data_IF_386803790249
#
_entry.id   IF_386803790249
#
_cell.length_a   1.000
_cell.length_b   1.000
_cell.length_c   1.000
_cell.angle_alpha   90.00
_cell.angle_beta   90.00
_cell.angle_gamma   90.00
#
_symmetry.space_group_name_H-M   'P 1'
#
loop_
_entity.id
_entity.type
_entity.pdbx_description
1 polymer ?
#
# COMPACT_ATOMS: atom_id res chain seq x y z
N UNK A 1 11.32 2.65 12.42
CA UNK A 1 11.05 3.18 13.66
C UNK A 1 12.37 3.22 14.46
N UNK A 2 12.83 1.94 14.87
CA UNK A 2 13.60 1.86 16.23
C UNK A 2 15.26 2.75 16.10
N UNK A 3 15.46 2.93 14.84
CA UNK A 3 17.01 4.08 14.74
C UNK A 3 16.38 5.50 14.85
N UNK A 4 14.97 5.61 14.17
CA UNK A 4 14.68 6.65 14.62
C UNK A 4 14.39 7.31 15.90
N UNK A 5 13.72 6.10 16.81
CA UNK A 5 13.87 6.86 18.07
C UNK A 5 14.88 6.41 19.10
N UNK A 6 15.96 5.96 18.84
CA UNK A 6 17.28 6.06 18.75
C UNK A 6 17.52 7.38 19.18
N UNK A 7 17.36 7.62 17.93
CA UNK A 7 18.59 9.09 17.56
C UNK A 7 17.69 10.10 18.07
N UNK A 8 16.22 10.13 18.61
CA UNK A 8 15.73 11.11 19.11
C UNK A 8 15.40 11.09 20.67
N UNK A 9 16.10 9.78 21.42
CA UNK A 9 16.05 9.55 22.49
C UNK A 9 14.16 9.73 23.09
N UNK A 10 13.75 9.11 22.06
CA UNK A 10 12.41 8.55 22.52
C UNK A 10 11.70 7.37 22.95
N UNK A 11 10.63 7.20 23.30
CA UNK A 11 10.50 5.59 23.69
C UNK A 11 9.51 5.16 23.05
N UNK A 12 9.15 6.52 22.34
CA UNK A 12 7.35 5.85 21.05
C UNK A 12 7.57 6.57 19.65
N UNK A 13 8.09 5.29 18.65
CA UNK A 13 7.99 5.46 17.03
C UNK A 13 6.58 5.44 16.84
N UNK A 14 6.78 6.34 15.39
CA UNK A 14 5.87 6.01 14.01
C UNK A 14 6.72 6.20 12.84
N UNK A 15 6.66 4.70 12.08
CA UNK A 15 7.00 4.56 10.66
C UNK A 15 5.90 4.18 9.76
N UNK A 16 6.45 4.32 8.57
CA UNK A 16 5.62 4.18 7.55
C UNK A 16 6.53 2.99 6.82
N UNK A 17 6.05 1.82 5.73
CA UNK A 17 6.36 1.19 4.86
C UNK A 17 5.45 1.13 3.69
N UNK A 18 5.42 1.58 2.08
CA UNK A 18 4.81 1.31 1.27
C UNK A 18 5.86 0.60 0.15
N UNK A 19 4.39 -0.60 -0.76
CA UNK A 19 4.72 -1.27 -1.64
C UNK A 19 3.52 -1.25 -2.65
N UNK A 20 4.41 -1.41 -3.87
CA UNK A 20 3.34 -0.89 -5.15
C UNK A 20 3.84 -2.59 -6.00
N UNK A 21 2.67 -3.29 -6.47
CA UNK A 21 2.82 -4.59 -7.55
C UNK A 21 1.41 -4.79 -8.27
N UNK A 22 1.50 -5.77 -8.77
CA UNK A 22 0.10 -6.12 -9.40
C UNK A 22 -0.88 -6.37 -8.66
N UNK A 23 -2.03 -6.27 -8.60
CA UNK A 23 -2.99 -7.04 -7.92
C UNK A 23 -2.51 -9.03 -7.61
N UNK A 24 -2.82 -9.16 -6.80
CA UNK A 24 -2.91 -10.28 -6.37
C UNK A 24 -3.82 -11.63 -7.45
N UNK A 25 -4.87 -11.10 -7.27
CA UNK A 25 -5.98 -12.31 -7.96
C UNK A 25 -6.14 -11.96 -9.51
N UNK A 26 -5.84 -10.85 -10.09
CA UNK A 26 -6.03 -10.90 -11.81
C UNK A 26 -4.72 -10.01 -12.24
N UNK A 27 -4.25 -9.88 -11.63
CA UNK A 27 -2.84 -8.93 -11.88
C UNK A 27 -3.09 -7.59 -12.84
N UNK A 28 -4.47 -7.52 -13.07
CA UNK A 28 -4.67 -6.54 -14.27
C UNK A 28 -4.47 -4.97 -13.72
N UNK A 29 -4.68 -4.85 -12.33
CA UNK A 29 -4.13 -3.40 -11.81
C UNK A 29 -2.95 -3.50 -10.83
N UNK A 30 -2.46 -1.84 -10.90
CA UNK A 30 -1.63 -1.85 -9.77
C UNK A 30 -1.95 -1.70 -8.63
N UNK A 31 -1.74 -2.53 -7.59
CA UNK A 31 -2.12 -2.06 -6.15
C UNK A 31 -1.09 -1.46 -5.00
N UNK A 32 -1.77 -0.96 -4.48
CA UNK A 32 -0.59 0.20 -3.46
C UNK A 32 -1.05 -0.69 -2.16
N UNK A 33 0.20 -0.97 -1.46
CA UNK A 33 0.24 -1.49 0.00
C UNK A 33 0.27 -0.98 1.11
N UNK A 34 0.35 0.18 2.15
CA UNK A 34 0.33 1.09 3.05
C UNK A 34 0.31 0.43 4.30
N UNK A 35 1.12 0.45 5.26
CA UNK A 35 1.19 0.30 6.35
C UNK A 35 2.59 1.39 7.41
N UNK A 36 1.60 1.59 8.50
CA UNK A 36 1.93 2.14 9.21
C UNK A 36 2.39 1.39 10.92
N UNK A 37 3.51 1.89 11.28
CA UNK A 37 3.59 0.66 12.46
C UNK A 37 4.10 2.46 13.75
N UNK A 38 3.72 2.14 15.06
CA UNK A 38 3.19 2.34 16.12
C UNK A 38 4.40 1.45 16.98
N UNK A 39 4.80 1.80 17.59
CA UNK A 39 6.41 1.08 18.57
C UNK A 39 5.98 1.87 19.67
N UNK A 40 5.85 1.40 20.95
CA UNK A 40 5.80 2.13 22.38
C UNK A 40 6.48 1.16 23.34
N UNK A 41 7.97 1.46 23.43
CA UNK A 41 8.55 0.57 24.11
C UNK A 41 8.00 0.63 26.15
N UNK A 42 7.43 1.44 26.22
CA UNK A 42 6.93 1.73 27.43
C UNK A 42 6.08 0.94 27.73
N UNK A 43 4.79 0.27 26.81
CA UNK A 43 4.18 -0.65 27.18
C UNK A 43 4.65 -1.78 26.72
N UNK A 44 5.55 -2.20 25.85
CA UNK A 44 6.23 -2.98 25.03
C UNK A 44 5.73 -3.81 23.96
N UNK A 45 4.73 -3.06 23.16
CA UNK A 45 3.89 -3.08 22.39
C UNK A 45 4.26 -2.97 20.99
N UNK A 46 4.09 -3.31 20.02
CA UNK A 46 3.82 -3.06 18.46
C UNK A 46 2.49 -2.73 17.73
N UNK A 47 1.92 -2.01 17.22
CA UNK A 47 0.77 -2.04 16.33
C UNK A 47 0.80 -1.30 15.09
N UNK A 48 0.39 -2.17 14.26
CA UNK A 48 0.54 -2.25 13.07
C UNK A 48 -1.51 -1.83 11.95
N UNK A 49 -1.11 -0.55 12.06
CA UNK A 49 -2.26 -0.66 10.50
C UNK A 49 -1.87 -0.24 9.12
N UNK A 50 -2.53 -0.60 8.61
CA UNK A 50 -2.41 -1.16 7.50
C UNK A 50 -3.92 -0.90 5.97
N UNK A 51 -3.83 -0.70 5.09
CA UNK A 51 -4.38 -0.32 3.69
C UNK A 51 -3.52 -0.48 2.46
N UNK A 52 -4.62 -1.49 1.90
CA UNK A 52 -4.71 -1.80 0.46
C UNK A 52 -5.77 -0.89 -0.55
N UNK A 53 -4.75 -0.67 -2.02
CA UNK A 53 -6.17 0.12 -2.86
C UNK A 53 -5.33 0.08 -4.02
N UNK A 54 -5.91 0.36 -5.01
CA UNK A 54 -5.37 0.85 -6.62
C UNK A 54 -5.18 1.80 -6.60
N UNK A 55 -3.49 1.80 -7.10
CA UNK A 55 -2.52 3.26 -7.63
C UNK A 55 -2.51 2.97 -9.38
N UNK A 56 -1.84 4.36 -9.35
CA UNK A 56 -0.90 4.40 -10.84
C UNK A 56 0.61 4.14 -10.45
N UNK A 57 0.92 2.92 -11.44
CA UNK A 57 2.86 2.47 -11.05
C UNK A 57 2.66 2.55 -12.71
N UNK A 58 3.06 3.26 -13.12
CA UNK A 58 3.32 3.00 -14.86
C UNK A 58 4.74 3.33 -15.24
N UNK A 59 5.06 3.32 -16.51
CA UNK A 59 6.47 3.83 -16.79
C UNK A 59 6.28 3.77 -18.19
N UNK A 60 7.31 4.37 -19.44
CA UNK A 60 7.30 3.85 -21.13
C UNK A 60 8.55 4.69 -20.66
N UNK A 61 9.13 4.39 -22.31
CA UNK A 61 10.39 4.40 -22.55
C UNK A 61 10.25 5.12 -23.90
N UNK A 62 9.80 6.45 -23.95
CA UNK A 62 9.42 7.54 -25.01
C UNK A 62 10.12 7.94 -25.84
N UNK A 63 10.35 7.86 -27.49
CA UNK A 63 11.29 8.06 -28.55
C UNK A 63 10.56 9.76 -29.01
N UNK A 64 9.37 10.24 -28.12
CA UNK A 64 9.25 11.84 -29.11
C UNK A 64 8.04 12.39 -27.97
N UNK A 65 8.39 13.81 -27.98
CA UNK A 65 7.15 14.74 -26.58
C UNK A 65 5.69 14.04 -26.53
N UNK A 66 5.48 14.11 -28.01
CA UNK A 66 3.83 13.75 -27.81
C UNK A 66 3.88 12.34 -27.30
N UNK A 67 4.58 11.09 -27.30
CA UNK A 67 4.20 10.00 -26.55
C UNK A 67 4.58 10.07 -24.82
N UNK A 68 5.34 10.95 -24.91
CA UNK A 68 5.49 11.48 -23.03
C UNK A 68 4.55 12.17 -22.81
N UNK A 69 3.95 13.26 -23.29
CA UNK A 69 2.90 13.60 -23.06
C UNK A 69 1.48 13.24 -22.73
N UNK A 70 1.24 12.18 -23.80
CA UNK A 70 0.25 11.55 -23.68
C UNK A 70 0.34 9.85 -22.34
N UNK A 71 1.39 9.81 -22.18
CA UNK A 71 1.85 8.63 -20.97
C UNK A 71 1.73 9.87 -19.69
N UNK A 72 1.87 11.32 -19.70
CA UNK A 72 1.85 12.07 -18.57
C UNK A 72 0.47 12.30 -18.01
N UNK A 73 -0.20 12.47 -19.19
CA UNK A 73 -1.84 12.96 -19.22
C UNK A 73 -3.25 11.42 -18.54
N UNK A 74 -2.49 10.09 -19.05
CA UNK A 74 -3.10 8.99 -18.66
C UNK A 74 -2.08 8.87 -16.78
N UNK A 75 -0.92 9.15 -16.82
CA UNK A 75 -0.85 9.40 -15.11
C UNK A 75 -1.32 10.28 -14.58
N UNK A 76 -2.32 10.99 -14.89
CA UNK A 76 -3.01 12.06 -14.05
C UNK A 76 -2.24 13.09 -13.89
N UNK A 77 -1.29 13.58 -14.13
CA UNK A 77 -0.47 14.41 -14.09
C UNK A 77 -1.11 15.89 -14.59
N UNK A 78 -0.83 16.59 -13.75
CA UNK A 78 0.43 17.16 -13.37
C UNK A 78 -0.10 17.03 -11.62
N UNK A 79 -1.02 16.04 -11.32
CA UNK A 79 -2.01 16.54 -9.99
C UNK A 79 -0.74 14.90 -9.16
N UNK A 80 -0.47 13.65 -10.05
CA UNK A 80 0.67 12.68 -10.27
C UNK A 80 2.22 13.11 -10.50
N UNK A 81 2.72 13.67 -9.83
CA UNK A 81 4.49 13.86 -10.33
C UNK A 81 4.94 12.47 -11.13
N UNK A 82 6.05 13.29 -11.98
CA UNK A 82 6.91 11.74 -12.99
C UNK A 82 8.25 12.27 -12.49
N UNK A 83 9.00 10.96 -12.82
CA UNK A 83 9.90 11.01 -13.18
C UNK A 83 10.85 10.93 -14.39
N UNK A 84 11.79 11.78 -14.38
CA UNK A 84 12.17 11.29 -15.66
C UNK A 84 14.15 10.71 -16.04
N UNK A 85 14.14 9.98 -16.71
CA UNK A 85 15.47 9.75 -17.02
C UNK A 85 16.11 9.35 -18.46
N UNK A 86 17.37 9.40 -18.53
CA UNK A 86 18.16 9.13 -19.82
C UNK A 86 17.87 7.32 -20.28
N UNK A 87 17.74 6.64 -20.77
CA UNK A 87 17.62 5.81 -21.83
C UNK A 87 16.50 4.64 -21.04
N UNK A 88 16.78 4.06 -19.98
CA UNK A 88 16.12 2.93 -19.18
C UNK A 88 15.56 3.71 -17.83
N UNK A 89 15.66 2.05 -17.25
CA UNK A 89 15.15 2.16 -15.33
C UNK A 89 16.19 2.62 -14.57
N UNK A 90 16.84 2.08 -14.85
CA UNK A 90 18.59 1.92 -14.26
C UNK A 90 19.63 3.22 -14.37
N UNK A 91 19.21 3.92 -15.18
CA UNK A 91 19.99 5.57 -15.68
C UNK A 91 20.41 6.25 -13.86
N UNK A 92 21.20 6.51 -13.85
CA UNK A 92 21.67 6.76 -12.57
C UNK A 92 21.05 8.39 -12.57
N UNK A 93 21.42 9.06 -13.80
CA UNK A 93 21.26 10.35 -13.98
C UNK A 93 18.99 10.48 -14.41
N UNK A 94 18.78 11.07 -12.90
CA UNK A 94 17.35 11.25 -12.49
C UNK A 94 17.21 12.38 -12.57
N UNK A 95 16.15 13.19 -12.99
CA UNK A 95 15.04 13.77 -12.43
C UNK A 95 13.93 14.04 -11.96
N UNK A 96 13.82 14.22 -10.49
CA UNK A 96 12.23 13.92 -9.82
C UNK A 96 11.75 14.94 -9.49
N UNK A 97 10.29 14.83 -9.21
CA UNK A 97 9.80 15.45 -8.28
C UNK A 97 9.25 16.51 -9.22
N UNK A 98 8.95 16.35 -10.78
CA UNK A 98 8.69 17.30 -11.69
C UNK A 98 7.23 17.27 -11.56
N UNK A 99 6.40 18.07 -11.34
CA UNK A 99 4.76 18.81 -10.81
C UNK A 99 3.81 19.97 -12.20
N UNK A 100 4.76 20.04 -13.31
CA UNK A 100 4.45 21.09 -13.94
C UNK A 100 5.08 21.20 -15.64
N UNK A 101 4.07 21.08 -16.33
CA UNK A 101 4.22 21.27 -17.58
C UNK A 101 5.47 21.72 -18.44
N UNK A 102 6.07 22.81 -17.98
CA UNK A 102 7.12 23.29 -18.42
C UNK A 102 8.40 22.54 -18.02
N UNK A 103 8.42 22.23 -16.96
CA UNK A 103 9.80 21.68 -16.03
C UNK A 103 9.51 19.91 -16.31
N UNK A 104 8.21 19.21 -16.76
CA UNK A 104 8.23 17.84 -17.95
C UNK A 104 8.89 18.09 -18.87
N UNK A 105 8.32 18.85 -19.86
CA UNK A 105 9.03 19.24 -21.22
C UNK A 105 10.68 19.61 -21.09
N UNK A 106 11.29 20.50 -20.40
CA UNK A 106 12.55 20.39 -20.02
C UNK A 106 13.15 19.28 -19.70
N UNK A 107 12.89 17.95 -19.05
CA UNK A 107 13.15 17.28 -18.00
C UNK A 107 13.14 16.07 -19.40
N UNK A 108 12.16 16.26 -19.83
CA UNK A 108 12.09 14.82 -21.57
C UNK A 108 13.36 15.34 -22.47
N UNK A 109 13.47 16.66 -23.13
CA UNK A 109 14.45 16.95 -23.88
C UNK A 109 16.20 16.92 -23.35
N UNK A 110 15.92 17.27 -21.87
CA UNK A 110 17.21 16.83 -21.09
C UNK A 110 17.62 15.10 -21.75
N UNK A 111 16.88 14.70 -21.41
CA UNK A 111 16.96 13.16 -21.01
C UNK A 111 17.19 12.72 -22.39
N UNK A 112 16.52 12.71 -23.61
CA UNK A 112 16.90 12.76 -24.91
C UNK A 112 18.28 12.85 -25.17
N UNK A 113 18.85 13.88 -24.90
CA UNK A 113 19.76 14.66 -25.14
C UNK A 113 21.17 13.82 -24.51
N UNK A 114 20.64 13.84 -23.37
CA UNK A 114 21.84 12.68 -22.74
C UNK A 114 21.68 11.10 -22.89
N UNK A 115 21.17 11.03 -23.63
CA UNK A 115 20.68 9.50 -23.49
C UNK A 115 21.32 8.77 -25.10
N UNK A 116 21.98 8.18 -25.54
CA UNK A 116 22.82 7.84 -26.88
C UNK A 116 21.61 6.95 -27.88
N UNK A 117 20.63 6.42 -27.16
CA UNK A 117 19.27 6.27 -28.00
C UNK A 117 18.19 7.01 -28.19
N UNK A 118 18.51 8.28 -28.03
CA UNK A 118 17.94 9.23 -27.79
C UNK A 118 16.13 9.38 -27.00
N UNK A 119 15.94 8.38 -26.24
CA UNK A 119 14.69 8.09 -25.66
C UNK A 119 14.86 8.27 -24.06
N UNK A 120 13.67 9.19 -23.64
CA UNK A 120 13.53 9.45 -22.19
C UNK A 120 12.84 8.37 -21.56
N UNK A 121 13.27 8.00 -20.71
CA UNK A 121 12.34 6.65 -19.58
C UNK A 121 11.41 7.70 -18.69
N UNK A 122 10.64 7.63 -18.70
CA UNK A 122 9.40 7.56 -17.59
C UNK A 122 8.65 7.09 -16.71
N UNK A 123 8.94 7.40 -15.71
CA UNK A 123 8.00 6.76 -14.68
C UNK A 123 7.03 7.20 -13.85
N UNK A 124 5.70 7.21 -13.13
CA UNK A 124 4.89 7.67 -11.86
C UNK A 124 5.90 8.41 -10.90
N UNK A 125 5.81 9.15 -10.23
CA UNK A 125 6.58 9.37 -9.03
C UNK A 125 5.85 8.93 -8.02
N UNK A 126 6.47 7.67 -7.69
CA UNK A 126 5.86 6.98 -6.05
C UNK A 126 5.92 7.74 -4.42
N UNK A 127 6.47 8.72 -4.50
CA UNK A 127 6.97 9.14 -3.31
C UNK A 127 5.51 9.71 -2.88
N UNK A 128 5.56 9.87 -1.23
CA UNK A 128 3.78 10.01 -1.06
C UNK A 128 3.33 11.57 -1.60
N UNK A 129 4.07 12.65 -1.38
CA UNK A 129 3.79 14.10 -1.45
C UNK A 129 3.75 14.29 -2.86
N UNK A 130 4.40 13.19 -3.90
CA UNK A 130 4.01 13.36 -5.66
C UNK A 130 2.73 12.78 -6.02
N UNK A 131 1.94 11.88 -4.96
CA UNK A 131 1.11 10.99 -5.72
C UNK A 131 -0.13 10.76 -4.70
N UNK A 132 -1.07 11.35 -5.28
CA UNK A 132 -2.33 11.77 -4.09
C UNK A 132 -3.22 10.43 -4.09
N UNK A 133 -3.05 9.23 -5.09
CA UNK A 133 -2.99 7.77 -4.77
C UNK A 133 -2.78 7.29 -3.15
N UNK A 134 -1.17 7.34 -3.41
CA UNK A 134 -0.72 7.16 -2.26
C UNK A 134 -1.20 8.04 -1.03
N UNK A 135 -1.07 8.99 -1.07
CA UNK A 135 -1.52 9.67 0.04
C UNK A 135 -2.59 9.44 0.49
N UNK A 136 -3.64 9.06 0.25
CA UNK A 136 -4.86 8.56 0.64
C UNK A 136 -5.23 7.56 1.56
N UNK A 137 -4.01 6.63 0.29
CA UNK A 137 -3.79 4.81 1.16
C UNK A 137 -2.84 5.18 2.73
N UNK A 138 -1.58 6.10 2.59
CA UNK A 138 -1.39 6.61 3.94
C UNK A 138 -2.26 7.26 4.76
N UNK A 139 -3.34 8.10 4.62
CA UNK A 139 -3.97 8.06 5.76
C UNK A 139 -5.05 7.43 5.72
N UNK A 140 -5.64 5.84 5.07
CA UNK A 140 -6.42 4.88 5.06
C UNK A 140 -5.54 4.21 6.34
N UNK A 141 -4.17 3.61 6.07
CA UNK A 141 -3.57 3.14 7.07
C UNK A 141 -3.29 3.71 8.58
N UNK A 142 -3.40 5.47 8.31
CA UNK A 142 -3.28 6.28 9.46
C UNK A 142 -4.40 5.93 10.33
N UNK A 143 -5.71 5.62 9.79
CA UNK A 143 -6.89 5.84 10.25
C UNK A 143 -6.97 4.41 10.84
N UNK A 144 -7.16 3.22 10.18
CA UNK A 144 -6.54 1.72 10.61
C UNK A 144 -6.07 2.19 12.09
N UNK A 145 -4.52 2.18 12.43
CA UNK A 145 -3.70 2.36 12.95
C UNK A 145 -4.29 3.24 14.16
N UNK A 146 -5.11 4.18 13.99
CA UNK A 146 -5.80 4.91 14.89
C UNK A 146 -6.56 4.30 15.78
N UNK A 147 -7.81 3.83 14.86
CA UNK A 147 -8.75 2.91 15.11
C UNK A 147 -8.34 1.57 16.49
N UNK A 148 -7.13 0.66 15.78
CA UNK A 148 -6.46 -0.13 16.72
C UNK A 148 -6.29 0.49 18.05
N UNK A 149 -5.43 1.81 17.77
CA UNK A 149 -4.97 2.38 19.14
C UNK A 149 -5.82 2.94 20.29
N UNK A 150 -7.15 2.88 19.59
CA UNK A 150 -8.40 3.03 20.30
C UNK A 150 -8.91 2.02 21.26
N UNK A 151 -8.51 0.44 20.69
CA UNK A 151 -9.33 -0.91 21.21
C UNK A 151 -8.40 -0.91 22.78
N UNK A 152 -8.83 -0.93 23.46
CA UNK A 152 -8.26 -1.47 24.01
C UNK A 152 -8.49 -2.61 24.62
N UNK A 153 -7.18 -4.00 25.23
CA UNK A 153 -7.45 -4.93 25.64
C UNK A 153 -8.74 -4.86 26.49
N UNK A 154 -9.18 -5.81 26.82
CA UNK A 154 -9.92 -6.27 27.91
C UNK A 154 -10.28 -6.41 28.88
N UNK A 155 -8.75 -7.37 28.96
CA UNK A 155 -7.61 -7.76 30.73
C UNK A 155 -7.01 -6.67 31.00
N UNK A 156 -6.06 -6.08 29.99
CA UNK A 156 -4.84 -5.20 30.96
C UNK A 156 -5.29 -3.82 30.13
N UNK A 157 -6.02 -3.57 29.97
CA UNK A 157 -6.15 -2.35 29.07
C UNK A 157 -5.83 -1.36 28.07
N UNK A 158 -4.72 -2.22 27.70
CA UNK A 158 -2.99 -1.90 26.96
C UNK A 158 -3.90 -1.64 25.43
N UNK A 159 -3.56 -0.91 24.68
CA UNK A 159 -4.05 -0.06 23.17
C UNK A 159 -3.43 -1.18 22.50
N UNK A 160 -4.25 -1.55 20.98
CA UNK A 160 -3.90 -1.62 20.10
C UNK A 160 -4.59 -3.65 20.07
N UNK A 161 -5.23 -4.10 21.04
CA UNK A 161 -6.75 -5.32 20.61
C UNK A 161 -7.42 -5.67 19.55
N UNK A 162 -6.73 -6.22 18.39
CA UNK A 162 -6.74 -6.03 17.15
C UNK A 162 -7.28 -8.00 16.57
N UNK A 163 -7.72 -7.99 15.34
CA UNK A 163 -7.64 -9.22 14.24
C UNK A 163 -6.13 -9.37 14.38
N UNK A 164 -5.86 -10.54 14.54
CA UNK A 164 -4.30 -10.86 14.27
C UNK A 164 -4.50 -12.30 13.33
N UNK A 165 -5.41 -12.98 13.23
CA UNK A 165 -5.74 -13.94 12.51
C UNK A 165 -7.40 -14.07 12.20
N UNK A 166 -7.40 -14.30 10.45
CA UNK A 166 -8.62 -15.02 10.03
C UNK A 166 -9.23 -16.43 9.83
N UNK A 167 -9.66 -16.95 10.96
CA UNK A 167 -10.61 -18.17 10.40
C UNK A 167 -11.75 -18.67 9.07
N UNK A 168 -10.48 -19.20 8.15
CA UNK A 168 -11.25 -19.57 7.04
C UNK A 168 -12.60 -20.96 7.23
N UNK A 169 -13.47 -21.06 6.53
CA UNK A 169 -14.83 -22.37 6.37
C UNK A 169 -16.01 -21.66 7.07
N UNK A 170 -16.48 -20.75 6.44
CA UNK A 170 -17.78 -20.79 6.24
C UNK A 170 -18.45 -21.56 5.13
N UNK A 171 -19.82 -22.46 5.23
CA UNK A 171 -19.70 -23.54 4.49
C UNK A 171 -20.71 -22.97 3.50
N UNK A 172 -20.58 -23.44 2.21
CA UNK A 172 -21.40 -23.00 1.30
C UNK A 172 -22.92 -23.25 1.40
N UNK A 173 -23.75 -22.10 0.93
CA UNK A 173 -24.96 -21.74 0.77
C UNK A 173 -25.73 -23.74 0.08
N UNK A 174 -24.68 -24.29 -0.61
CA UNK A 174 -25.48 -24.97 -1.34
C UNK A 174 -24.66 -26.41 -1.64
N UNK A 175 -24.10 -26.67 -0.93
CA UNK A 175 -23.20 -28.18 -0.62
C UNK A 175 -22.53 -28.11 1.26
N UNK A 176 -22.47 -27.15 1.61
CA UNK A 176 -21.84 -27.41 2.95
C UNK A 176 -21.03 -27.11 3.08
N UNK A 177 -19.77 -27.44 2.29
CA UNK A 177 -18.61 -27.62 2.46
C UNK A 177 -17.88 -26.47 2.29
N UNK A 178 -17.00 -26.60 3.55
CA UNK A 178 -16.12 -25.33 4.08
C UNK A 178 -15.38 -24.27 2.88
N UNK A 179 -15.61 -23.35 3.29
CA UNK A 179 -15.31 -22.67 1.78
C UNK A 179 -13.65 -21.90 2.46
N UNK A 180 -13.08 -20.85 1.10
CA UNK A 180 -11.78 -20.03 1.76
C UNK A 180 -12.52 -18.47 2.31
N UNK A 181 -13.74 -18.21 2.65
CA UNK A 181 -13.98 -16.85 3.57
C UNK A 181 -14.26 -17.18 4.64
N UNK A 182 -14.22 -16.39 5.77
CA UNK A 182 -13.86 -16.18 6.86
C UNK A 182 -14.89 -16.15 7.78
N UNK A 183 -15.00 -17.21 8.67
CA UNK A 183 -15.70 -17.75 9.62
C UNK A 183 -15.70 -16.71 10.56
N UNK A 184 -14.46 -16.42 11.40
CA UNK A 184 -14.07 -16.08 12.54
C UNK A 184 -13.39 -15.49 12.66
N UNK A 185 -12.75 -14.57 13.39
CA UNK A 185 -11.41 -14.00 13.60
C UNK A 185 -11.00 -13.66 14.82
N UNK A 186 -9.62 -13.82 14.79
CA UNK A 186 -8.55 -13.78 16.10
C UNK A 186 -8.38 -12.82 16.67
N UNK A 187 -9.17 -12.10 17.82
CA UNK A 187 -8.56 -10.86 18.22
C UNK A 187 -7.62 -11.08 19.09
N UNK A 188 -6.53 -10.52 19.31
CA UNK A 188 -5.33 -10.81 20.39
C UNK A 188 -4.83 -9.52 20.59
N UNK A 189 -4.18 -9.28 21.93
CA UNK A 189 -3.63 -8.24 22.84
C UNK A 189 -1.94 -7.95 22.25
N UNK A 190 -1.00 -7.32 21.93
CA UNK A 190 0.06 -7.29 21.94
C UNK A 190 0.71 -7.52 23.18
N UNK A 191 0.04 -7.50 24.32
CA UNK A 191 1.05 -7.11 25.47
C UNK A 191 1.01 -8.27 26.64
N UNK A 192 -0.45 -8.55 26.53
CA UNK A 192 -0.82 -9.49 27.67
C UNK A 192 -1.25 -10.93 26.45
N UNK A 193 -0.99 -11.23 25.92
CA UNK A 193 -1.63 -12.40 24.85
C UNK A 193 -2.82 -12.65 25.01
N UNK A 194 -3.39 -11.86 25.86
CA UNK A 194 -5.03 -12.29 25.75
C UNK A 194 -5.39 -12.50 23.96
N UNK A 195 -6.32 -13.35 23.70
CA UNK A 195 -7.22 -13.58 22.40
C UNK A 195 -8.68 -13.98 22.90
N UNK A 196 -9.34 -13.75 21.96
CA UNK A 196 -10.54 -13.97 21.82
C UNK A 196 -10.84 -14.94 20.22
N UNK A 197 -11.55 -15.38 20.07
CA UNK A 197 -12.43 -15.89 18.61
C UNK A 197 -13.41 -15.27 18.75
N UNK A 198 -14.27 -14.60 17.39
CA UNK A 198 -15.43 -13.84 17.19
C UNK A 198 -15.38 -14.70 15.65
N UNK A 199 -16.90 -15.29 15.88
CA UNK A 199 -17.71 -15.72 14.56
C UNK A 199 -18.13 -14.47 14.34
N UNK A 200 -17.90 -14.72 12.46
CA UNK A 200 -18.50 -13.34 11.98
C UNK A 200 -20.13 -13.44 11.70
N UNK A 201 -20.86 -12.56 11.70
CA UNK A 201 -22.22 -12.62 11.31
C UNK A 201 -22.55 -13.36 10.62
N UNK A 202 -21.83 -13.48 9.53
CA UNK A 202 -22.22 -14.82 8.35
C UNK A 202 -22.17 -15.62 8.50
N UNK A 203 -22.90 -16.50 7.69
CA UNK A 203 -23.29 -17.83 8.60
C UNK A 203 -23.13 -19.18 7.12
N UNK A 204 -23.14 -18.47 5.89
CA UNK A 204 -23.11 -19.15 4.49
C UNK A 204 -22.11 -18.12 3.70
N UNK A 205 -21.13 -18.78 3.07
CA UNK A 205 -20.72 -18.85 1.80
C UNK A 205 -20.82 -19.03 0.64
N UNK A 206 -21.22 -17.71 -0.46
CA UNK A 206 -22.06 -17.86 -1.65
C UNK A 206 -21.07 -18.91 -2.06
N UNK A 207 -22.45 -20.04 -3.14
CA UNK A 207 -21.54 -20.50 -4.25
C UNK A 207 -20.81 -20.70 -5.30
N UNK A 208 -20.86 -18.92 -5.61
CA UNK A 208 -19.60 -18.89 -6.45
C UNK A 208 -18.39 -18.84 -5.84
N UNK A 209 -17.42 -18.97 -4.30
CA UNK A 209 -16.60 -18.84 -3.82
C UNK A 209 -16.45 -20.44 -3.24
N UNK A 210 -17.22 -20.99 -3.89
CA UNK A 210 -16.94 -22.54 -3.41
C UNK A 210 -16.15 -23.06 -4.22
N UNK A 211 -14.55 -23.63 -4.12
CA UNK A 211 -14.25 -24.23 -4.32
C UNK A 211 -14.31 -25.75 -5.02
N UNK A 212 -15.87 -26.32 -4.70
CA UNK A 212 -16.53 -27.24 -5.24
C UNK A 212 -17.60 -27.03 -6.04
N UNK A 213 -18.43 -25.87 -5.93
CA UNK A 213 -19.43 -25.79 -6.63
C UNK A 213 -18.86 -24.35 -8.10
N UNK A 214 -17.92 -23.86 -7.65
CA UNK A 214 -17.31 -23.43 -8.89
C UNK A 214 -15.68 -23.25 -8.23
N UNK A 215 -15.58 -24.76 -9.00
CA UNK A 215 -13.95 -24.80 -9.07
C UNK A 215 -13.12 -23.73 -9.90
#
# INVERSE_FOLDING_TARGET
ARIGMKLANLPLGLASEGSFGPDPFTGLFSLNIEMMVWIDDTLGIEVVGVASGRTNFSHLLAANWEQAEAFARAADFPEHGIVVRPRHEDDSRVRKGIADWESLREAFFWACGEADNGRAFLETDMRAHMNPMRMEMVAQASRDLAHKLRTPCPICNTPGFQIVERIPGLPCEDCDSPTRDTRADIHRCARCGHQVALERPEKTAPAGHCDWCNP
#
